data_IF_897560260221
#
_entry.id   IF_897560260221
#
_cell.length_a   1.000
_cell.length_b   1.000
_cell.length_c   1.000
_cell.angle_alpha   90.00
_cell.angle_beta   90.00
_cell.angle_gamma   90.00
#
_symmetry.space_group_name_H-M   'P 1'
#
loop_
_entity.id
_entity.type
_entity.pdbx_description
1 polymer ?
#
# COMPACT_ATOMS: atom_id res chain seq x y z
N UNK A 1 6.33 -6.71 0.46
CA UNK A 1 5.43 -7.92 -0.23
C UNK A 1 6.61 -7.66 -1.39
N UNK A 2 6.79 -9.15 -1.95
CA UNK A 2 7.48 -8.74 -3.40
C UNK A 2 6.43 -9.44 -4.51
N UNK A 3 6.84 -9.24 -5.58
CA UNK A 3 6.26 -9.95 -6.81
C UNK A 3 7.84 -10.68 -7.79
N UNK A 4 7.24 -11.93 -7.91
CA UNK A 4 8.72 -12.04 -8.32
C UNK A 4 8.28 -12.57 -9.98
N UNK A 5 8.85 -11.80 -10.83
CA UNK A 5 8.34 -11.65 -11.83
C UNK A 5 8.86 -12.87 -12.92
N UNK A 6 9.75 -13.58 -12.54
CA UNK A 6 10.28 -14.57 -12.82
C UNK A 6 9.57 -15.96 -13.90
N UNK A 7 10.88 -16.29 -14.19
CA UNK A 7 9.55 -17.84 -14.90
C UNK A 7 9.48 -18.76 -13.82
N UNK A 8 8.13 -19.62 -13.62
CA UNK A 8 7.26 -20.03 -14.98
C UNK A 8 6.45 -18.97 -14.93
N UNK A 9 6.37 -17.48 -14.14
CA UNK A 9 5.07 -16.96 -14.71
C UNK A 9 5.23 -15.94 -15.66
N UNK A 10 3.68 -15.91 -16.27
CA UNK A 10 3.46 -15.38 -17.29
C UNK A 10 2.79 -13.87 -17.51
N UNK A 11 3.07 -12.95 -18.33
CA UNK A 11 2.70 -11.84 -18.42
C UNK A 11 1.33 -11.59 -18.24
N UNK A 12 1.20 -10.34 -17.47
CA UNK A 12 -0.20 -10.34 -16.61
C UNK A 12 -0.96 -11.23 -15.87
N UNK A 13 0.63 -12.06 -14.95
CA UNK A 13 0.04 -13.13 -13.95
C UNK A 13 -0.15 -11.69 -12.90
N UNK A 14 -0.96 -11.86 -11.76
CA UNK A 14 -1.11 -11.07 -10.69
C UNK A 14 -0.70 -11.98 -9.21
N UNK A 15 -0.09 -11.26 -8.70
CA UNK A 15 0.13 -11.83 -7.08
C UNK A 15 -0.81 -10.72 -5.98
N UNK A 16 -1.67 -11.34 -5.17
CA UNK A 16 -2.28 -10.26 -4.51
C UNK A 16 -2.30 -10.75 -3.04
N UNK A 17 -1.96 -9.36 -2.02
CA UNK A 17 -2.30 -9.26 -0.73
C UNK A 17 -3.32 -8.66 -0.05
N UNK A 18 -3.87 -9.38 0.67
CA UNK A 18 -4.83 -8.91 1.10
C UNK A 18 -4.51 -8.65 2.95
N UNK A 19 -5.52 -7.46 3.33
CA UNK A 19 -5.12 -7.17 4.72
C UNK A 19 -6.13 -7.78 5.60
N UNK A 20 -6.14 -7.97 6.89
CA UNK A 20 -7.29 -8.26 7.67
C UNK A 20 -8.37 -7.88 7.68
N UNK A 21 -9.65 -7.98 7.87
CA UNK A 21 -10.92 -7.54 7.97
C UNK A 21 -10.63 -6.21 8.67
N UNK A 22 -11.03 -4.70 8.25
CA UNK A 22 -11.07 -3.68 9.29
C UNK A 22 -12.81 -3.61 9.58
N UNK A 23 -13.14 -3.48 10.77
CA UNK A 23 -14.43 -3.03 11.41
C UNK A 23 -14.63 -1.67 11.27
N UNK A 24 -16.20 -0.99 10.49
CA UNK A 24 -16.48 -0.05 10.35
C UNK A 24 -17.51 0.50 11.71
N UNK A 25 -17.17 1.58 12.42
CA UNK A 25 -18.05 2.09 12.96
C UNK A 25 -18.75 2.89 12.44
N UNK A 26 -20.52 2.75 12.57
CA UNK A 26 -21.21 4.07 11.82
C UNK A 26 -21.05 5.13 11.97
N UNK A 27 -20.30 6.09 13.66
CA UNK A 27 -20.55 7.03 13.35
C UNK A 27 -19.55 7.99 12.99
N UNK A 28 -19.17 8.68 11.73
CA UNK A 28 -17.68 9.36 11.72
C UNK A 28 -17.60 10.90 11.99
N UNK A 29 -16.59 11.18 12.22
CA UNK A 29 -17.09 12.59 11.94
C UNK A 29 -18.05 13.37 12.24
N UNK A 30 -18.41 14.67 13.25
CA UNK A 30 -19.19 15.55 13.10
C UNK A 30 -20.97 15.05 12.97
N UNK A 31 -21.12 13.90 12.74
CA UNK A 31 -22.27 13.10 13.20
C UNK A 31 -22.31 12.59 11.09
N UNK A 32 -21.60 12.55 10.66
CA UNK A 32 -21.56 11.98 8.99
C UNK A 32 -21.72 9.84 9.51
N UNK A 33 -22.59 9.68 8.67
CA UNK A 33 -23.03 8.27 8.75
C UNK A 33 -21.67 7.07 8.28
N UNK A 34 -20.61 8.14 8.14
CA UNK A 34 -19.57 7.00 7.70
C UNK A 34 -18.42 7.49 8.31
N UNK A 35 -16.98 6.90 8.63
CA UNK A 35 -15.73 6.42 9.14
C UNK A 35 -14.86 7.00 7.71
N UNK A 36 -14.00 8.04 7.68
CA UNK A 36 -13.14 8.37 6.42
C UNK A 36 -11.88 7.12 7.15
N UNK A 37 -11.18 6.62 6.26
CA UNK A 37 -9.51 5.88 6.40
C UNK A 37 -8.93 6.33 5.66
N UNK A 38 -7.67 6.74 6.21
CA UNK A 38 -6.39 6.85 4.66
C UNK A 38 -5.29 4.88 4.92
N UNK A 39 -5.66 4.71 3.85
CA UNK A 39 -4.22 3.58 3.28
C UNK A 39 -2.85 4.56 3.13
N UNK A 40 -1.90 3.86 4.05
CA UNK A 40 -0.49 4.75 3.56
C UNK A 40 0.45 3.75 3.00
N UNK A 41 1.51 3.51 2.50
CA UNK A 41 2.31 2.33 2.19
C UNK A 41 3.53 3.45 1.43
N UNK A 42 4.89 2.45 1.54
CA UNK A 42 5.98 2.89 0.63
C UNK A 42 5.81 1.67 -0.71
N UNK A 43 6.31 2.73 -1.77
CA UNK A 43 6.10 1.48 -2.85
C UNK A 43 7.60 2.00 -3.70
N UNK A 44 7.99 0.91 -4.10
CA UNK A 44 9.28 1.05 -5.52
C UNK A 44 8.67 -0.01 -6.53
N UNK A 45 9.35 0.89 -7.70
CA UNK A 45 8.47 -0.07 -9.05
C UNK A 45 10.35 0.58 -10.17
N UNK A 46 10.88 -0.23 -10.34
CA UNK A 46 12.01 -0.14 -11.33
C UNK A 46 12.59 -0.79 -12.03
N UNK A 47 12.10 -1.18 -13.77
CA UNK A 47 12.73 -1.64 -14.61
C UNK A 47 12.15 -0.79 -15.92
N UNK A 48 12.19 -2.09 -16.77
CA UNK A 48 12.29 -1.99 -17.92
C UNK A 48 10.41 -2.64 -18.29
N UNK A 49 10.22 -3.32 -17.63
CA UNK A 49 8.87 -4.82 -17.90
C UNK A 49 7.93 -4.70 -16.70
N UNK A 50 8.08 -3.59 -16.04
CA UNK A 50 7.34 -2.99 -14.94
C UNK A 50 6.26 -2.88 -15.70
N UNK A 51 5.32 -4.07 -14.40
CA UNK A 51 3.64 -3.96 -15.11
C UNK A 51 3.11 -3.07 -13.81
N UNK A 52 1.92 -3.07 -13.17
CA UNK A 52 1.30 -2.25 -12.96
C UNK A 52 0.54 -2.63 -10.98
N UNK A 53 0.63 -1.85 -10.07
CA UNK A 53 0.17 -1.96 -8.74
C UNK A 53 -1.18 -1.77 -8.78
N UNK A 54 -1.71 -1.97 -8.28
CA UNK A 54 -3.14 -2.06 -8.20
C UNK A 54 -3.91 -1.84 -6.48
N UNK A 55 -4.51 -0.92 -6.09
CA UNK A 55 -4.91 -0.62 -4.62
C UNK A 55 -6.79 -0.72 -4.85
N UNK A 56 -7.19 -1.77 -4.39
CA UNK A 56 -8.76 -2.20 -4.08
C UNK A 56 -9.40 -2.24 -2.90
N UNK A 57 -10.25 -1.69 -2.78
CA UNK A 57 -11.19 -2.77 -1.85
C UNK A 57 -12.27 -3.38 -1.50
N UNK A 58 -12.27 -4.12 -0.87
CA UNK A 58 -13.48 -5.16 -0.76
C UNK A 58 -13.85 -5.04 0.57
N UNK A 59 -15.34 -5.24 0.28
CA UNK A 59 -16.31 -4.66 1.07
C UNK A 59 -16.93 -6.21 1.34
N UNK A 60 -17.31 -6.18 2.99
CA UNK A 60 -18.01 -7.66 2.60
C UNK A 60 -19.03 -8.02 2.63
N UNK A 61 -19.80 -7.06 2.72
CA UNK A 61 -21.58 -6.89 2.32
C UNK A 61 -21.89 -7.89 0.93
N UNK A 62 -20.66 -7.07 0.01
CA UNK A 62 -20.48 -7.07 -1.48
C UNK A 62 -19.72 -7.99 -1.78
N UNK A 63 -19.23 -8.92 -1.03
CA UNK A 63 -18.40 -10.07 -1.27
C UNK A 63 -17.82 -9.95 -2.56
N UNK A 64 -18.25 -9.88 -3.72
CA UNK A 64 -18.14 -10.20 -5.06
C UNK A 64 -17.64 -8.56 -5.69
N UNK A 65 -17.59 -7.84 -5.36
CA UNK A 65 -17.38 -6.90 -5.57
C UNK A 65 -16.06 -5.65 -5.15
N UNK A 66 -14.97 -5.29 -5.99
CA UNK A 66 -13.75 -5.10 -5.90
C UNK A 66 -14.13 -3.94 -5.88
N UNK A 67 -13.55 -2.36 -5.63
CA UNK A 67 -13.79 -1.05 -5.97
C UNK A 67 -12.08 -0.66 -6.10
N UNK A 68 -11.67 -0.14 -6.83
CA UNK A 68 -10.59 0.20 -7.48
C UNK A 68 -10.51 1.53 -6.92
N UNK A 69 -8.95 2.12 -5.83
CA UNK A 69 -9.04 3.41 -5.25
C UNK A 69 -7.53 3.79 -5.52
N UNK A 70 -6.96 3.11 -5.80
CA UNK A 70 -5.71 3.79 -6.49
C UNK A 70 -4.57 2.52 -7.39
N UNK A 71 -4.42 3.00 -8.29
CA UNK A 71 -3.37 2.32 -9.19
C UNK A 71 -1.74 3.11 -9.96
N UNK A 72 -1.29 2.45 -9.97
CA UNK A 72 -0.10 2.82 -10.79
C UNK A 72 0.56 1.68 -11.71
N UNK A 73 1.28 2.66 -12.69
CA UNK A 73 1.82 1.33 -13.41
C UNK A 73 3.38 1.86 -14.42
N UNK A 74 4.05 1.19 -15.10
CA UNK A 74 5.57 1.34 -15.54
C UNK A 74 6.52 1.58 -14.48
N UNK A 75 7.48 2.17 -14.77
CA UNK A 75 8.85 2.60 -13.98
C UNK A 75 8.00 3.97 -13.55
N UNK A 76 8.61 4.01 -12.13
CA UNK A 76 8.34 4.65 -10.80
C UNK A 76 10.08 5.72 -10.33
N UNK A 77 10.75 4.65 -11.29
CA UNK A 77 12.47 5.66 -10.69
C UNK A 77 12.79 4.41 -9.69
N UNK A 78 14.29 5.00 -9.29
CA UNK A 78 15.11 4.21 -8.47
C UNK A 78 14.53 4.85 -6.56
N UNK A 79 13.83 5.78 -6.38
CA UNK A 79 13.63 5.95 -5.05
C UNK A 79 12.20 5.01 -4.73
N UNK A 80 12.36 5.02 -3.72
CA UNK A 80 10.92 4.87 -2.82
C UNK A 80 10.09 5.98 -2.61
N UNK A 81 8.59 5.87 -2.83
CA UNK A 81 7.60 6.86 -3.29
C UNK A 81 6.52 6.06 -1.93
N UNK A 82 5.72 7.21 -1.04
CA UNK A 82 4.69 7.20 -0.06
C UNK A 82 3.22 7.37 -0.99
N UNK A 83 2.44 6.86 -0.95
CA UNK A 83 0.81 6.79 -1.19
C UNK A 83 0.32 7.19 -0.12
N UNK A 84 -0.59 7.73 -0.17
CA UNK A 84 -1.25 7.86 0.42
C UNK A 84 -3.19 7.86 -0.04
N UNK A 85 -3.93 7.13 0.06
CA UNK A 85 -5.64 6.63 -0.56
C UNK A 85 -6.07 6.64 0.55
N UNK A 86 -6.95 8.33 0.37
CA UNK A 86 -8.37 8.32 1.47
C UNK A 86 -9.55 7.63 0.52
N UNK A 87 -10.38 7.14 1.69
CA UNK A 87 -10.94 6.27 1.68
C UNK A 87 -12.23 6.08 2.67
N UNK A 88 -13.77 5.91 2.20
CA UNK A 88 -14.53 6.39 2.95
C UNK A 88 -15.73 4.67 2.75
N UNK A 89 -15.41 3.91 3.63
CA UNK A 89 -16.00 1.92 3.36
C UNK A 89 -17.52 2.63 3.76
N UNK A 90 -18.25 1.64 2.82
CA UNK A 90 -19.46 1.86 3.62
C UNK A 90 -20.09 0.41 4.34
N UNK A 91 -18.93 0.17 4.83
CA UNK A 91 -19.34 -1.36 5.57
C UNK A 91 -17.99 -2.17 5.91
N UNK A 92 -17.64 -3.30 6.68
CA UNK A 92 -16.75 -3.64 7.48
C UNK A 92 -15.70 -4.03 5.62
N UNK A 93 -14.20 -4.20 5.94
CA UNK A 93 -13.78 -4.10 4.63
C UNK A 93 -12.18 -4.34 4.21
N UNK A 94 -11.60 -4.47 3.56
CA UNK A 94 -10.32 -5.23 3.47
C UNK A 94 -9.49 -4.96 2.07
N UNK A 95 -8.39 -4.11 2.53
CA UNK A 95 -7.53 -3.85 1.36
C UNK A 95 -6.54 -4.45 0.58
N UNK A 96 -7.04 -4.86 -0.88
CA UNK A 96 -6.05 -5.68 -1.54
C UNK A 96 -5.42 -5.11 -2.71
N UNK A 97 -3.85 -5.26 -2.11
CA UNK A 97 -2.62 -5.58 -3.34
C UNK A 97 -2.82 -5.70 -4.15
N UNK A 98 -2.53 -5.42 -5.64
CA UNK A 98 -2.48 -6.85 -6.36
C UNK A 98 -1.29 -6.38 -7.42
N UNK A 99 -0.02 -6.33 -7.77
CA UNK A 99 0.82 -6.77 -8.47
C UNK A 99 0.58 -7.16 -9.65
N UNK A 100 0.38 -6.45 -10.79
CA UNK A 100 0.15 -7.48 -12.53
C UNK A 100 1.81 -7.13 -12.62
N UNK A 101 2.20 -8.28 -13.40
CA UNK A 101 3.27 -8.78 -14.01
C UNK A 101 3.70 -7.82 -15.26
N UNK A 102 4.55 -7.58 -16.25
CA UNK A 102 4.56 -6.30 -16.83
C UNK A 102 4.89 -7.59 -18.23
N UNK A 103 5.53 -6.95 -19.32
CA UNK A 103 5.80 -7.77 -20.57
C UNK A 103 7.35 -8.66 -20.01
N UNK A 104 8.23 -8.85 -19.26
CA UNK A 104 9.09 -9.59 -19.01
C UNK A 104 9.81 -9.57 -17.56
N UNK A 105 10.73 -9.78 -17.55
CA UNK A 105 11.16 -10.05 -16.21
C UNK A 105 12.08 -8.89 -15.36
N UNK A 106 12.62 -8.36 -16.26
CA UNK A 106 13.33 -6.89 -15.96
C UNK A 106 12.75 -5.82 -15.20
N UNK A 107 12.32 -6.21 -14.14
CA UNK A 107 11.75 -5.38 -13.20
C UNK A 107 11.15 -5.55 -11.76
N UNK A 108 11.46 -4.93 -10.68
CA UNK A 108 10.32 -4.99 -9.28
C UNK A 108 9.27 -4.76 -9.00
N UNK A 109 8.42 -4.86 -8.52
CA UNK A 109 7.21 -4.29 -7.65
C UNK A 109 7.42 -4.48 -6.17
N UNK A 110 7.69 -3.51 -5.12
CA UNK A 110 7.91 -4.02 -3.79
C UNK A 110 6.99 -2.43 -3.05
N UNK A 111 6.34 -3.52 -1.82
CA UNK A 111 5.62 -2.21 -1.48
C UNK A 111 6.06 -2.73 0.02
N UNK A 112 6.07 -2.07 0.78
CA UNK A 112 6.59 -1.47 2.48
C UNK A 112 5.98 -0.37 3.29
N UNK A 113 5.62 -0.58 4.82
CA UNK A 113 5.16 0.34 5.81
C UNK A 113 3.53 0.39 5.55
N UNK A 114 3.19 -0.64 4.98
CA UNK A 114 1.50 -0.35 4.88
C UNK A 114 0.90 0.08 6.91
N UNK A 115 0.05 1.04 6.80
CA UNK A 115 -0.59 1.64 7.43
C UNK A 115 -1.98 1.81 7.20
N UNK A 116 -2.76 1.60 8.10
CA UNK A 116 -4.48 2.17 7.46
C UNK A 116 -5.18 2.97 8.89
N UNK A 117 -5.28 3.94 8.63
CA UNK A 117 -5.51 4.72 9.80
C UNK A 117 -6.98 5.22 9.71
N UNK A 118 -7.29 5.70 10.96
CA UNK A 118 -8.90 6.14 11.09
C UNK A 118 -8.51 7.49 10.24
N UNK A 119 -9.50 8.41 9.70
CA UNK A 119 -9.84 9.69 9.20
C UNK A 119 -8.77 10.38 8.23
N UNK A 120 -8.84 11.71 7.83
CA UNK A 120 -8.32 11.80 6.60
C UNK A 120 -7.08 11.44 6.57
N UNK A 121 -6.50 11.38 5.32
CA UNK A 121 -4.96 11.74 4.97
C UNK A 121 -4.32 12.74 5.47
N UNK A 122 -3.50 12.43 6.52
CA UNK A 122 -2.69 13.85 6.61
C UNK A 122 -1.41 13.93 5.51
N UNK A 123 -1.28 15.42 5.10
CA UNK A 123 -0.60 15.66 4.29
C UNK A 123 0.80 16.06 4.79
N UNK A 124 1.84 15.83 4.43
CA UNK A 124 2.99 16.11 5.32
C UNK A 124 3.33 17.51 4.75
N UNK A 125 3.32 18.57 5.87
CA UNK A 125 3.66 19.53 5.68
C UNK A 125 4.91 19.84 5.71
N UNK A 126 5.71 20.63 4.41
CA UNK A 126 6.51 20.88 4.05
C UNK A 126 7.06 21.53 5.40
N UNK A 127 7.27 21.25 5.97
CA UNK A 127 8.27 22.33 7.30
C UNK A 127 9.36 23.27 6.71
N UNK A 128 8.54 24.22 6.72
CA UNK A 128 9.30 25.52 6.58
C UNK A 128 9.63 25.78 7.71
N UNK A 129 11.12 26.13 8.22
CA UNK A 129 12.00 26.04 9.57
C UNK A 129 11.30 26.95 10.64
N UNK A 130 10.75 25.41 11.57
CA UNK A 130 10.52 26.37 12.92
C UNK A 130 10.95 25.58 13.60
N UNK A 131 11.73 25.79 14.65
CA UNK A 131 12.51 25.57 15.66
C UNK A 131 11.75 24.28 16.52
N UNK A 132 12.53 23.20 17.26
CA UNK A 132 12.42 22.60 17.84
C UNK A 132 12.06 22.63 19.61
N UNK A 133 10.99 21.73 20.12
CA UNK A 133 11.03 21.83 21.53
C UNK A 133 10.23 19.93 21.36
N UNK A 134 10.27 19.26 22.66
CA UNK A 134 10.25 17.97 22.50
C UNK A 134 9.58 17.33 23.41
N UNK A 135 9.39 15.88 23.34
CA UNK A 135 8.85 14.96 24.16
C UNK A 135 8.14 14.38 23.87
N UNK A 136 7.47 12.75 24.19
CA UNK A 136 8.44 11.84 24.06
C UNK A 136 8.01 10.85 23.16
N UNK A 137 8.76 9.71 23.52
CA UNK A 137 8.52 8.22 23.00
C UNK A 137 7.67 7.42 22.93
N UNK A 138 6.84 6.99 21.92
CA UNK A 138 6.30 5.44 21.98
C UNK A 138 7.25 4.81 20.69
N UNK A 139 8.16 3.88 20.83
CA UNK A 139 8.40 2.60 20.05
C UNK A 139 7.22 2.00 20.52
N UNK A 140 6.78 0.85 19.55
CA UNK A 140 6.62 -0.53 19.47
C UNK A 140 6.86 -1.31 18.08
N UNK A 141 8.07 -1.47 18.60
CA UNK A 141 8.40 -2.56 17.58
C UNK A 141 7.46 -3.82 17.25
N UNK A 142 7.97 -4.00 15.97
CA UNK A 142 7.79 -5.27 15.18
C UNK A 142 6.81 -5.42 13.72
N UNK A 143 7.84 -5.23 12.92
CA UNK A 143 7.81 -5.90 12.04
C UNK A 143 9.60 -5.83 10.67
N UNK A 144 10.49 -5.36 11.59
CA UNK A 144 12.04 -5.71 10.87
C UNK A 144 12.21 -6.80 10.65
N UNK A 145 11.46 -8.07 10.18
CA UNK A 145 11.70 -9.44 9.29
C UNK A 145 11.33 -9.56 8.58
N UNK A 146 10.44 -8.63 7.68
CA UNK A 146 10.13 -9.13 6.20
C UNK A 146 11.47 -8.21 5.06
N UNK A 147 12.01 -7.26 5.51
CA UNK A 147 13.16 -6.30 4.75
C UNK A 147 14.17 -7.32 4.32
N UNK A 148 14.89 -8.50 5.03
CA UNK A 148 15.59 -8.92 5.29
C UNK A 148 15.91 -10.05 4.15
N UNK A 149 15.00 -10.96 3.84
CA UNK A 149 14.93 -11.80 2.65
C UNK A 149 15.02 -11.63 1.00
N UNK A 150 15.00 -10.34 1.48
CA UNK A 150 15.28 -9.89 -0.57
C UNK A 150 16.80 -9.16 -0.83
N UNK A 151 17.56 -8.82 0.03
CA UNK A 151 18.61 -8.04 -0.22
C UNK A 151 20.05 -9.53 -0.70
N UNK A 152 19.50 -10.48 -0.47
CA UNK A 152 20.65 -11.85 -0.13
C UNK A 152 20.78 -11.98 -2.19
N UNK A 153 19.66 -11.69 -3.08
CA UNK A 153 19.60 -11.99 -4.07
C UNK A 153 20.13 -10.73 -5.16
N UNK A 154 20.55 -9.62 -4.54
CA UNK A 154 21.49 -8.43 -5.38
C UNK A 154 22.88 -9.35 -5.34
N UNK A 155 23.08 -9.93 -5.52
CA UNK A 155 24.59 -10.58 -5.37
C UNK A 155 24.53 -12.20 -5.91
N UNK A 156 24.31 -12.52 -7.25
CA UNK A 156 24.34 -14.06 -7.67
C UNK A 156 23.52 -13.87 -9.09
#
# INVERSE_FOLDING_TARGET
MYIEASRPRQPLDTARLLSPLYNVTSKGPKGSNRMPYCISFYYHMRGKHIGSLNVFLRVKSIAMMETPVWAVSGNQGPQWKMARVPVTPIGPFQVVFEGVRGAGYEGDIAIDDVSVTKGVCKQEKSISNQVLSGGPTVQLDTLLVCVLLCLQLFHR
#
